data_IF_253893171609
#
_entry.id   IF_253893171609
#
_cell.length_a   1.000
_cell.length_b   1.000
_cell.length_c   1.000
_cell.angle_alpha   90.00
_cell.angle_beta   90.00
_cell.angle_gamma   90.00
#
_symmetry.space_group_name_H-M   'P 1'
#
loop_
_entity.id
_entity.type
_entity.pdbx_description
1 polymer ?
#
# COMPACT_ATOMS: atom_id res chain seq x y z
N UNK A 1 -13.62 -31.57 2.15
CA UNK A 1 -14.31 -30.42 1.57
C UNK A 1 -13.71 -29.24 1.09
N UNK A 2 -13.39 -28.69 -0.22
CA UNK A 2 -12.69 -27.54 -0.22
C UNK A 2 -13.56 -26.44 0.35
N UNK A 3 -12.59 -25.64 0.87
CA UNK A 3 -12.82 -24.03 1.16
C UNK A 3 -12.27 -22.61 1.47
N UNK A 4 -12.48 -21.68 0.83
CA UNK A 4 -11.61 -20.65 1.24
C UNK A 4 -11.80 -19.87 2.28
N UNK A 5 -10.26 -19.47 2.10
CA UNK A 5 -9.84 -18.60 3.62
C UNK A 5 -8.93 -17.81 3.34
N UNK A 6 -9.87 -16.68 4.09
CA UNK A 6 -9.00 -15.38 3.38
C UNK A 6 -8.43 -15.04 4.65
N UNK A 7 -7.13 -14.08 4.58
CA UNK A 7 -6.33 -14.04 5.32
C UNK A 7 -5.86 -12.08 5.31
N UNK A 8 -5.85 -11.89 6.66
CA UNK A 8 -5.41 -10.40 7.09
C UNK A 8 -3.87 -10.32 7.17
N UNK A 9 -3.11 -9.60 6.50
CA UNK A 9 -1.63 -9.78 6.61
C UNK A 9 -0.84 -8.80 6.65
N UNK A 10 -0.52 -8.38 7.50
CA UNK A 10 0.59 -7.29 8.34
C UNK A 10 2.26 -7.80 7.62
N UNK A 11 2.81 -6.87 7.30
CA UNK A 11 4.69 -7.33 6.72
C UNK A 11 5.47 -5.52 7.26
N UNK A 12 6.65 -6.29 7.12
CA UNK A 12 7.22 -5.19 6.81
C UNK A 12 8.03 -5.34 5.85
N UNK A 13 8.13 -4.42 4.80
CA UNK A 13 8.64 -4.94 3.29
C UNK A 13 9.65 -4.91 3.32
N UNK A 14 11.09 -4.28 4.50
CA UNK A 14 12.07 -3.75 4.17
C UNK A 14 13.15 -5.21 3.04
N UNK A 15 12.44 -6.05 3.65
CA UNK A 15 13.30 -6.80 2.82
C UNK A 15 12.93 -7.95 1.90
N UNK A 16 11.95 -7.16 1.17
CA UNK A 16 10.96 -7.82 0.35
C UNK A 16 11.29 -7.23 -1.03
N UNK A 17 10.71 -7.90 -2.28
CA UNK A 17 10.55 -7.25 -3.80
C UNK A 17 9.38 -6.72 -3.83
N UNK A 18 8.44 -6.93 -2.66
CA UNK A 18 6.98 -6.21 -3.12
C UNK A 18 6.27 -7.60 -2.79
N UNK A 19 4.53 -7.61 -2.98
CA UNK A 19 3.87 -8.73 -3.15
C UNK A 19 3.90 -9.78 -3.59
N UNK A 20 3.61 -9.69 -5.02
CA UNK A 20 3.98 -10.39 -5.97
C UNK A 20 5.07 -11.14 -6.23
N UNK A 21 4.71 -12.50 -6.70
CA UNK A 21 6.09 -13.76 -6.67
C UNK A 21 6.69 -13.10 -8.13
N UNK A 22 7.95 -12.67 -8.40
CA UNK A 22 8.60 -12.81 -9.47
C UNK A 22 10.48 -13.66 -9.56
N UNK A 23 10.71 -13.69 -10.32
CA UNK A 23 11.60 -14.72 -10.56
C UNK A 23 13.32 -13.63 -10.13
N UNK A 24 13.80 -15.15 -9.37
CA UNK A 24 15.09 -14.51 -8.53
C UNK A 24 15.14 -13.42 -7.51
N UNK A 25 13.94 -12.96 -6.68
CA UNK A 25 13.21 -12.39 -5.67
C UNK A 25 12.58 -12.81 -4.63
N UNK A 26 13.08 -12.42 -3.21
CA UNK A 26 11.98 -12.85 -2.67
C UNK A 26 10.56 -12.05 -2.11
N UNK A 27 9.62 -11.96 -2.39
CA UNK A 27 7.95 -11.83 -1.80
C UNK A 27 7.35 -12.40 -0.77
N UNK A 28 6.40 -11.34 -0.36
CA UNK A 28 5.77 -11.72 0.58
C UNK A 28 4.43 -13.18 0.10
N UNK A 29 3.91 -12.50 -1.12
CA UNK A 29 3.10 -13.80 -1.66
C UNK A 29 4.24 -14.97 -1.88
N UNK A 30 5.26 -15.11 -2.33
CA UNK A 30 6.06 -16.19 -2.67
C UNK A 30 6.31 -16.95 -0.98
N UNK A 31 6.51 -16.03 0.53
CA UNK A 31 7.21 -16.93 1.63
C UNK A 31 5.49 -17.20 2.11
N UNK A 32 4.18 -16.31 1.65
CA UNK A 32 3.00 -17.36 2.04
C UNK A 32 2.81 -18.71 1.62
N UNK A 33 3.10 -18.75 0.12
CA UNK A 33 2.74 -19.91 -0.59
C UNK A 33 3.62 -21.15 -0.15
N UNK A 34 4.97 -20.94 0.17
CA UNK A 34 5.78 -21.50 0.83
C UNK A 34 5.47 -22.15 2.19
N UNK A 35 5.20 -20.95 3.01
CA UNK A 35 4.36 -21.60 4.75
C UNK A 35 3.16 -21.73 4.77
N UNK A 36 2.72 -21.46 3.71
CA UNK A 36 0.99 -22.23 3.34
C UNK A 36 0.84 -23.61 3.21
N UNK A 37 1.85 -23.71 2.16
CA UNK A 37 2.03 -25.62 1.37
C UNK A 37 2.64 -26.59 2.40
N UNK A 38 3.91 -25.67 3.13
CA UNK A 38 4.24 -26.95 4.23
C UNK A 38 3.12 -27.02 5.70
N UNK A 39 2.31 -25.73 6.09
CA UNK A 39 1.35 -26.26 7.26
C UNK A 39 0.15 -27.27 6.66
N UNK A 40 -0.17 -26.88 5.67
CA UNK A 40 -1.56 -27.69 5.03
C UNK A 40 -1.40 -29.28 4.37
N UNK A 41 -0.08 -29.22 4.18
CA UNK A 41 0.55 -30.79 3.31
C UNK A 41 0.29 -30.30 2.09
N UNK A 42 -0.39 -29.49 1.44
CA UNK A 42 -0.89 -29.55 -0.34
C UNK A 42 -0.84 -28.21 -0.62
N UNK A 43 -0.10 -28.38 -2.28
CA UNK A 43 0.21 -27.08 -2.94
C UNK A 43 -0.71 -25.68 -2.65
N UNK A 44 -0.26 -24.93 -2.35
CA UNK A 44 -1.29 -23.20 -2.10
C UNK A 44 -0.52 -22.42 -3.00
N UNK A 45 -1.34 -21.45 -3.46
CA UNK A 45 -1.01 -20.20 -4.51
C UNK A 45 -2.31 -19.01 -3.51
N UNK A 46 -1.79 -18.22 -3.59
CA UNK A 46 -2.68 -17.39 -2.54
C UNK A 46 -2.87 -16.31 -3.76
N UNK A 47 -3.80 -15.68 -3.84
CA UNK A 47 -4.62 -14.24 -4.30
C UNK A 47 -4.51 -13.37 -3.43
N UNK A 48 -3.84 -12.08 -3.63
CA UNK A 48 -3.17 -11.03 -3.11
C UNK A 48 -4.49 -10.21 -3.76
N UNK A 49 -4.86 -9.33 -2.71
CA UNK A 49 -5.71 -7.60 -3.40
C UNK A 49 -4.85 -6.66 -3.39
N UNK A 50 -3.86 -6.62 -2.65
CA UNK A 50 -2.87 -5.52 -3.10
C UNK A 50 -1.51 -5.73 -3.65
N UNK A 51 -1.37 -5.04 -4.42
CA UNK A 51 0.27 -5.58 -5.05
C UNK A 51 0.99 -4.84 -4.75
N UNK A 52 1.58 -4.29 -3.52
CA UNK A 52 2.25 -3.37 -2.62
C UNK A 52 4.00 -3.83 -3.76
N UNK A 53 4.66 -2.34 -3.39
CA UNK A 53 5.91 -2.09 -4.73
C UNK A 53 7.12 -2.60 -3.41
N UNK A 54 8.10 -3.45 -3.99
CA UNK A 54 9.09 -3.14 -3.34
C UNK A 54 9.52 -2.17 -2.24
N UNK A 55 9.78 -2.76 -0.76
CA UNK A 55 9.79 -1.71 0.55
C UNK A 55 8.95 -1.47 0.80
N UNK A 56 7.77 -2.05 0.31
CA UNK A 56 6.41 -0.92 0.96
C UNK A 56 5.58 -1.96 2.12
N UNK A 57 5.71 -1.41 3.26
CA UNK A 57 4.90 -1.99 3.88
C UNK A 57 3.41 -2.34 4.12
N UNK A 58 2.67 -3.08 5.07
CA UNK A 58 1.17 -3.53 4.68
C UNK A 58 0.89 -3.68 6.78
N UNK A 59 -0.21 -3.26 7.34
CA UNK A 59 -0.89 -3.55 8.65
C UNK A 59 -2.17 -4.37 8.14
N UNK A 60 -2.76 -4.43 7.11
CA UNK A 60 -3.75 -5.51 6.11
C UNK A 60 -4.32 -5.42 5.04
N UNK A 61 -2.91 -6.08 4.33
CA UNK A 61 -3.23 -6.53 2.98
C UNK A 61 -4.24 -8.09 3.05
N UNK A 62 -5.21 -7.58 2.28
CA UNK A 62 -6.14 -8.98 2.12
C UNK A 62 -5.53 -10.15 0.70
N UNK A 63 -5.59 -11.79 1.64
CA UNK A 63 -5.09 -12.90 0.57
C UNK A 63 -6.29 -13.76 0.90
N UNK A 64 -6.60 -14.69 -0.23
CA UNK A 64 -7.17 -15.64 -0.14
C UNK A 64 -6.50 -16.98 -0.92
N UNK A 65 -6.37 -18.26 -0.44
CA UNK A 65 -6.32 -19.23 -0.67
C UNK A 65 -7.29 -20.22 -0.70
N UNK A 66 -7.36 -21.39 -1.98
CA UNK A 66 -8.60 -22.53 -1.41
C UNK A 66 -7.72 -23.71 -0.59
N UNK A 67 -8.23 -24.21 -0.16
CA UNK A 67 -8.10 -25.66 1.00
C UNK A 67 -8.46 -26.91 1.17
N UNK A 68 -8.34 -27.94 1.03
CA UNK A 68 -9.13 -28.92 1.42
C UNK A 68 -8.46 -29.70 3.12
N UNK A 69 -7.91 -29.02 3.87
CA UNK A 69 -7.35 -29.19 4.86
C UNK A 69 -8.50 -29.14 6.00
N UNK A 70 -8.31 -30.12 6.84
CA UNK A 70 -9.34 -30.15 7.78
C UNK A 70 -9.62 -29.13 8.93
N UNK A 71 -8.30 -28.41 9.29
CA UNK A 71 -8.08 -27.01 10.13
C UNK A 71 -9.11 -26.28 9.92
N UNK A 72 -9.62 -25.85 11.24
CA UNK A 72 -10.71 -24.72 10.83
C UNK A 72 -9.83 -23.46 10.29
N UNK A 73 -10.50 -22.43 9.56
CA UNK A 73 -10.06 -21.31 9.09
C UNK A 73 -9.93 -20.03 9.81
N UNK A 74 -10.49 -20.21 11.26
CA UNK A 74 -10.12 -19.27 12.02
C UNK A 74 -8.39 -19.48 12.93
N UNK A 75 -8.39 -20.86 12.87
CA UNK A 75 -7.04 -21.43 13.85
C UNK A 75 -5.67 -21.06 12.59
N UNK A 76 -6.02 -21.24 11.30
CA UNK A 76 -5.19 -21.07 10.37
C UNK A 76 -4.17 -19.91 10.83
N UNK A 77 -4.34 -18.74 11.03
CA UNK A 77 -3.66 -17.85 11.30
C UNK A 77 -2.59 -17.73 12.32
N UNK A 78 -2.72 -18.91 13.76
CA UNK A 78 -2.28 -19.17 14.84
C UNK A 78 -1.28 -20.19 14.45
N UNK A 79 -1.41 -21.12 13.53
CA UNK A 79 -0.88 -22.04 13.17
C UNK A 79 0.53 -21.54 12.19
N UNK A 80 0.00 -20.70 11.37
CA UNK A 80 0.72 -20.01 10.49
C UNK A 80 1.69 -18.99 10.72
N UNK A 81 1.62 -18.39 11.62
CA UNK A 81 2.38 -17.12 12.62
C UNK A 81 3.45 -18.23 13.31
N UNK A 82 3.42 -19.67 13.42
CA UNK A 82 4.17 -20.46 13.95
C UNK A 82 5.95 -20.36 13.22
N UNK A 83 5.54 -20.45 11.64
CA UNK A 83 6.29 -20.87 10.85
C UNK A 83 6.95 -19.51 10.24
N UNK A 84 5.98 -18.71 10.10
CA UNK A 84 6.72 -17.10 9.19
C UNK A 84 7.30 -16.23 10.13
N UNK A 85 8.47 -15.75 9.01
CA UNK A 85 9.38 -15.04 9.65
C UNK A 85 8.64 -13.75 10.51
N UNK A 86 9.79 -13.39 11.46
CA UNK A 86 8.77 -12.28 12.16
C UNK A 86 8.83 -11.02 11.80
N UNK A 87 8.92 -10.76 10.36
CA UNK A 87 8.15 -9.46 9.51
C UNK A 87 7.21 -9.40 9.03
N UNK A 88 6.71 -11.13 8.85
CA UNK A 88 5.28 -11.08 7.98
C UNK A 88 4.31 -11.75 9.57
N UNK A 89 2.83 -11.00 9.50
CA UNK A 89 2.35 -11.66 10.37
C UNK A 89 0.43 -11.91 10.04
N UNK A 90 0.06 -12.57 10.20
CA UNK A 90 -1.16 -12.77 9.89
C UNK A 90 -2.38 -12.31 11.33
N UNK A 91 -2.58 -11.54 11.15
CA UNK A 91 -3.74 -10.86 11.28
C UNK A 91 -5.20 -11.70 12.29
N UNK A 92 -5.63 -11.77 11.13
CA UNK A 92 -6.73 -12.89 11.11
C UNK A 92 -6.92 -14.06 9.91
N UNK A 93 -7.63 -14.81 10.08
CA UNK A 93 -8.31 -15.77 8.64
C UNK A 93 -9.40 -16.10 9.22
N UNK A 94 -10.17 -16.37 8.13
CA UNK A 94 -11.47 -16.45 7.91
C UNK A 94 -11.86 -17.36 7.13
N UNK A 95 -13.37 -17.97 7.31
CA UNK A 95 -14.11 -18.80 5.76
C UNK A 95 -14.66 -17.85 4.61
N UNK A 96 -14.44 -18.59 3.73
CA UNK A 96 -15.30 -16.83 2.72
C UNK A 96 -16.26 -17.76 2.14
N UNK A 97 -17.24 -17.26 1.18
CA UNK A 97 -18.01 -17.93 -0.05
C UNK A 97 -16.71 -18.26 -1.27
N UNK A 98 -17.53 -19.70 -1.63
CA UNK A 98 -15.98 -20.07 -2.62
C UNK A 98 -15.19 -19.58 -3.89
N UNK A 99 -16.30 -18.45 -4.23
CA UNK A 99 -16.77 -17.63 -5.65
C UNK A 99 -15.67 -15.84 -4.95
N UNK A 100 -16.17 -15.59 -3.85
CA UNK A 100 -15.19 -14.66 -3.19
C UNK A 100 -13.60 -14.09 -3.28
N UNK A 101 -13.63 -12.97 -4.45
CA UNK A 101 -12.26 -12.89 -4.49
C UNK A 101 -12.20 -11.56 -4.14
N UNK A 102 -10.55 -11.02 -3.81
CA UNK A 102 -10.59 -9.90 -2.73
C UNK A 102 -10.43 -8.57 -3.71
N UNK A 103 -10.40 -9.11 -5.13
CA UNK A 103 -10.10 -7.83 -5.91
C UNK A 103 -11.71 -7.69 -7.26
N UNK A 104 -12.76 -8.27 -7.88
CA UNK A 104 -13.90 -8.09 -7.49
C UNK A 104 -14.83 -7.15 -6.63
N UNK A 105 -14.87 -6.95 -5.49
CA UNK A 105 -15.65 -6.57 -4.99
C UNK A 105 -15.41 -5.18 -4.40
N UNK A 106 -16.09 -4.33 -3.58
CA UNK A 106 -15.93 -2.71 -4.00
C UNK A 106 -15.30 -2.58 -2.16
N UNK A 107 -13.70 -1.67 -2.71
CA UNK A 107 -13.09 -1.83 -1.54
C UNK A 107 -12.27 -0.74 -1.11
N UNK A 108 -12.40 0.08 -0.14
CA UNK A 108 -11.98 1.69 0.54
C UNK A 108 -10.47 0.85 0.75
N UNK A 109 -9.30 1.33 0.19
CA UNK A 109 -8.17 0.75 0.24
C UNK A 109 -7.20 2.62 0.85
N UNK A 110 -6.61 2.18 1.88
CA UNK A 110 -6.05 3.07 2.86
C UNK A 110 -4.72 3.15 2.89
N UNK A 111 -3.83 4.65 2.40
CA UNK A 111 -2.40 3.85 2.34
C UNK A 111 -2.01 5.50 3.26
N UNK A 112 -0.72 5.29 4.15
CA UNK A 112 0.04 5.89 5.11
C UNK A 112 1.49 6.03 4.13
N UNK A 113 1.61 7.85 4.16
CA UNK A 113 2.88 8.00 3.40
C UNK A 113 3.57 9.06 4.69
N UNK A 114 4.57 8.43 5.60
CA UNK A 114 5.49 9.24 6.35
C UNK A 114 6.71 9.90 6.30
N UNK A 115 6.49 11.03 6.46
CA UNK A 115 7.76 11.59 6.37
C UNK A 115 8.42 12.71 7.69
N UNK A 116 9.51 11.84 7.99
CA UNK A 116 10.34 12.65 9.38
C UNK A 116 10.39 13.73 8.73
N UNK A 117 9.86 14.80 9.09
CA UNK A 117 10.09 16.15 8.75
C UNK A 117 10.85 16.79 10.22
N UNK A 118 12.22 17.36 10.01
CA UNK A 118 13.17 17.73 11.14
C UNK A 118 14.62 17.67 10.44
N UNK A 119 15.59 18.60 10.97
CA UNK A 119 16.87 18.86 11.10
C UNK A 119 17.45 17.51 11.24
N UNK A 120 17.47 16.80 12.09
CA UNK A 120 18.53 15.59 12.08
C UNK A 120 17.45 13.98 12.41
N UNK A 121 18.09 13.09 11.54
CA UNK A 121 17.25 11.81 11.37
C UNK A 121 17.48 11.09 12.81
N UNK A 122 16.39 9.89 12.89
CA UNK A 122 15.99 9.06 14.26
C UNK A 122 16.12 8.20 13.47
N UNK A 123 17.03 7.04 13.97
CA UNK A 123 17.50 6.08 13.67
C UNK A 123 16.32 4.74 14.11
N UNK A 124 15.61 4.75 14.78
CA UNK A 124 14.37 3.86 14.96
C UNK A 124 13.52 3.75 14.10
N UNK A 125 13.60 5.84 13.61
CA UNK A 125 12.07 5.71 12.25
C UNK A 125 13.11 5.24 10.80
N UNK A 126 14.03 5.11 10.76
CA UNK A 126 14.36 5.22 9.48
C UNK A 126 13.79 3.96 8.07
N UNK A 127 13.16 2.88 8.96
CA UNK A 127 12.77 1.72 8.30
C UNK A 127 11.36 2.24 7.34
N UNK A 128 10.61 3.31 7.90
CA UNK A 128 9.47 3.41 8.53
C UNK A 128 8.70 4.43 8.00
N UNK A 129 10.12 5.69 7.72
CA UNK A 129 9.70 7.02 7.55
C UNK A 129 11.00 7.21 6.26
N UNK A 130 10.14 8.51 5.44
CA UNK A 130 10.59 9.21 4.42
C UNK A 130 11.81 10.37 5.25
N UNK A 131 12.72 10.89 5.89
CA UNK A 131 13.57 11.47 6.09
C UNK A 131 13.61 12.89 5.60
N UNK A 132 13.08 14.03 5.50
CA UNK A 132 13.15 15.23 4.79
C UNK A 132 13.42 16.29 6.23
N UNK A 133 14.68 17.24 5.35
CA UNK A 133 15.24 17.86 6.37
C UNK A 133 15.00 19.53 5.73
N UNK A 134 14.43 19.53 5.08
CA UNK A 134 13.52 20.57 4.41
C UNK A 134 12.39 20.84 5.27
N UNK A 135 12.27 22.24 5.84
CA UNK A 135 10.64 22.94 6.18
C UNK A 135 9.78 22.66 5.42
N UNK A 136 8.44 21.72 5.72
CA UNK A 136 7.33 21.47 4.40
C UNK A 136 6.08 22.66 5.22
N UNK A 137 5.72 23.06 4.44
CA UNK A 137 4.73 23.93 4.59
C UNK A 137 3.43 23.23 4.37
N UNK A 138 2.88 22.54 5.61
CA UNK A 138 1.84 22.24 5.88
C UNK A 138 0.74 22.20 5.01
N UNK A 139 0.25 23.70 5.39
CA UNK A 139 -1.16 24.35 4.44
C UNK A 139 -0.88 24.27 3.08
N UNK A 140 0.21 24.53 2.36
CA UNK A 140 0.01 24.51 1.22
C UNK A 140 0.15 23.05 0.71
N UNK A 141 0.51 22.25 1.24
CA UNK A 141 0.39 20.97 1.03
C UNK A 141 -1.12 20.22 1.24
N UNK A 142 -2.05 20.64 2.25
CA UNK A 142 -3.38 20.19 2.55
C UNK A 142 -4.17 21.07 1.15
N UNK A 143 -3.95 22.18 0.83
CA UNK A 143 -4.33 22.82 -0.77
C UNK A 143 -4.36 22.41 -1.75
N UNK A 144 -3.19 21.93 -2.00
CA UNK A 144 -2.50 20.45 -3.42
C UNK A 144 -3.56 19.65 -3.12
N UNK A 145 -3.67 18.84 -1.74
CA UNK A 145 -4.36 17.82 -1.60
C UNK A 145 -5.90 17.68 -1.84
N UNK A 146 -6.56 18.71 -1.71
CA UNK A 146 -7.84 19.04 -1.87
C UNK A 146 -8.11 19.35 -3.02
N UNK A 147 -6.81 19.60 -4.12
CA UNK A 147 -7.14 19.61 -5.43
C UNK A 147 -7.41 18.27 -6.25
N UNK A 148 -6.59 17.31 -5.46
CA UNK A 148 -6.18 15.79 -6.00
C UNK A 148 -7.17 14.79 -5.70
N UNK A 149 -8.32 15.33 -4.98
CA UNK A 149 -9.34 14.31 -4.57
C UNK A 149 -10.18 14.81 -5.34
N UNK A 150 -11.59 13.40 -5.42
CA UNK A 150 -12.76 13.02 -6.34
C UNK A 150 -12.21 12.14 -7.54
N UNK A 151 -12.87 11.97 -8.60
CA UNK A 151 -12.55 11.25 -9.83
C UNK A 151 -12.10 11.80 -11.10
N UNK A 152 -10.66 11.25 -11.23
CA UNK A 152 -9.91 11.40 -11.84
C UNK A 152 -9.08 10.84 -13.42
N UNK A 153 -8.69 10.87 -14.11
CA UNK A 153 -7.81 10.54 -14.92
C UNK A 153 -6.04 10.78 -14.03
N UNK A 154 -5.40 10.00 -13.29
CA UNK A 154 -4.49 9.75 -12.44
C UNK A 154 -2.93 9.04 -13.35
N UNK A 155 -3.21 9.28 -14.35
CA UNK A 155 -2.03 8.44 -15.61
C UNK A 155 -0.65 9.96 -15.65
N UNK A 156 -0.75 10.87 -15.06
CA UNK A 156 0.19 11.73 -14.68
C UNK A 156 0.99 11.34 -13.19
N UNK A 157 -0.21 10.65 -12.39
CA UNK A 157 0.44 10.08 -10.81
C UNK A 157 0.74 8.10 -10.80
N UNK A 158 0.33 8.19 -12.06
CA UNK A 158 1.10 6.45 -12.02
C UNK A 158 2.71 5.82 -13.11
N UNK A 159 3.14 4.84 -12.63
CA UNK A 159 4.44 4.87 -13.07
C UNK A 159 4.30 4.68 -14.76
N UNK A 160 5.45 4.44 -15.69
CA UNK A 160 5.06 4.83 -16.88
C UNK A 160 5.06 3.20 -17.47
N UNK A 161 5.90 2.14 -16.52
CA UNK A 161 5.60 0.70 -17.20
C UNK A 161 4.34 -0.09 -16.71
N UNK A 162 3.10 0.81 -16.25
CA UNK A 162 2.09 0.45 -15.71
C UNK A 162 1.43 -0.39 -17.34
N UNK A 163 0.77 -1.89 -16.89
CA UNK A 163 0.27 -2.60 -17.66
C UNK A 163 -1.50 -2.12 -17.46
N UNK A 164 -2.09 -1.49 -17.02
CA UNK A 164 -3.12 -1.00 -16.47
C UNK A 164 -3.70 0.21 -17.86
N UNK A 165 -4.55 -0.19 -18.50
CA UNK A 165 -5.78 0.46 -19.64
C UNK A 165 -5.92 1.47 -18.92
N UNK A 166 -7.27 1.35 -18.07
CA UNK A 166 -7.78 2.52 -17.25
C UNK A 166 -7.04 3.03 -16.22
N UNK A 167 -6.75 4.13 -16.03
CA UNK A 167 -6.20 4.98 -14.94
C UNK A 167 -7.19 5.82 -14.19
N UNK A 168 -8.70 6.01 -14.68
CA UNK A 168 -9.68 6.99 -13.53
C UNK A 168 -9.69 5.99 -12.05
N UNK A 169 -9.26 6.97 -11.09
CA UNK A 169 -9.48 6.60 -9.94
C UNK A 169 -10.52 7.52 -8.97
N UNK A 170 -10.91 6.78 -8.38
CA UNK A 170 -11.76 8.01 -6.90
C UNK A 170 -10.96 8.07 -5.90
N UNK A 171 -10.25 9.10 -5.63
CA UNK A 171 -9.65 9.18 -4.44
C UNK A 171 -10.72 9.89 -3.59
N UNK A 172 -10.92 9.56 -2.17
CA UNK A 172 -11.89 9.90 -1.31
C UNK A 172 -11.26 11.30 -0.70
N UNK A 173 -10.10 11.10 0.30
CA UNK A 173 -9.22 12.05 0.64
C UNK A 173 -8.17 11.84 0.62
N UNK A 174 -7.53 12.71 1.08
CA UNK A 174 -5.80 12.89 1.05
C UNK A 174 -5.51 14.15 2.62
N UNK A 175 -5.67 13.67 3.75
CA UNK A 175 -5.45 14.22 4.97
C UNK A 175 -3.97 14.42 5.47
N UNK A 176 -3.28 15.16 5.93
CA UNK A 176 -2.16 15.33 6.17
C UNK A 176 -2.01 16.26 7.70
N UNK A 177 -1.23 15.30 8.09
CA UNK A 177 -1.38 15.86 9.53
C UNK A 177 0.59 15.44 10.12
N UNK A 178 0.44 16.77 11.43
CA UNK A 178 1.91 16.26 11.60
C UNK A 178 2.04 16.03 13.19
N UNK A 179 2.46 15.06 14.03
CA UNK A 179 2.51 14.39 15.20
C UNK A 179 3.49 15.36 16.37
N UNK A 180 3.36 14.64 17.12
CA UNK A 180 4.47 15.65 18.39
C UNK A 180 6.04 14.76 18.00
N UNK A 181 6.38 13.89 17.32
CA UNK A 181 7.62 13.51 16.69
C UNK A 181 8.14 14.46 15.66
N UNK A 182 7.46 15.15 14.83
CA UNK A 182 8.05 15.59 13.54
C UNK A 182 7.55 14.37 12.21
N UNK A 183 6.72 13.66 12.78
CA UNK A 183 6.52 13.10 11.33
C UNK A 183 5.39 13.13 10.72
N UNK A 184 5.11 13.68 9.55
CA UNK A 184 4.10 14.30 8.80
C UNK A 184 3.59 12.47 8.17
N UNK A 185 2.67 12.56 7.99
CA UNK A 185 1.38 11.13 7.82
C UNK A 185 0.62 12.11 6.91
N UNK A 186 0.31 11.56 5.64
CA UNK A 186 -0.09 11.92 4.74
C UNK A 186 -0.74 10.66 4.28
N UNK A 187 -2.87 10.52 4.69
CA UNK A 187 -3.10 9.85 4.47
C UNK A 187 -4.02 9.55 3.31
N UNK A 188 -4.49 8.77 2.32
CA UNK A 188 -4.51 8.85 1.06
C UNK A 188 -5.80 7.68 1.41
N UNK A 189 -7.21 7.80 0.89
CA UNK A 189 -8.17 6.69 1.04
C UNK A 189 -8.86 6.83 -0.21
N UNK A 190 -9.31 5.72 -1.24
CA UNK A 190 -9.42 5.69 -2.23
C UNK A 190 -10.30 4.08 -3.11
N UNK A 191 -10.93 4.00 -4.32
CA UNK A 191 -11.48 2.88 -4.67
C UNK A 191 -10.32 1.92 -4.96
N UNK A 192 -8.84 2.60 -5.47
CA UNK A 192 -7.88 2.06 -5.82
C UNK A 192 -6.74 2.62 -6.42
N UNK A 193 -5.78 2.13 -6.01
CA UNK A 193 -4.25 2.43 -6.67
C UNK A 193 -3.80 2.21 -7.94
N UNK A 194 -3.08 2.93 -9.13
CA UNK A 194 -2.27 2.52 -9.91
C UNK A 194 -0.49 2.58 -9.51
N UNK A 195 -0.08 2.27 -9.79
CA UNK A 195 1.61 1.57 -10.14
C UNK A 195 2.08 3.02 -9.46
N UNK A 196 3.08 3.22 -8.18
CA UNK A 196 3.75 4.18 -7.10
C UNK A 196 2.30 5.22 -7.33
N UNK A 197 1.43 5.29 -7.27
CA UNK A 197 0.33 6.60 -7.45
C UNK A 197 0.28 7.15 -5.93
N UNK A 198 0.47 6.66 -4.55
CA UNK A 198 0.23 7.15 -3.62
C UNK A 198 1.67 7.74 -3.47
N UNK A 199 3.14 7.05 -3.79
CA UNK A 199 4.25 7.02 -3.39
C UNK A 199 4.58 8.95 -4.56
N UNK A 200 3.91 8.88 -5.74
CA UNK A 200 4.04 9.98 -6.77
C UNK A 200 2.95 10.93 -6.15
N UNK A 201 1.98 10.80 -5.64
CA UNK A 201 1.17 11.77 -4.65
C UNK A 201 1.95 12.37 -3.55
N UNK A 202 2.30 11.81 -2.73
CA UNK A 202 3.55 12.63 -1.61
C UNK A 202 4.70 12.78 -2.06
N UNK A 203 5.31 12.41 -3.24
CA UNK A 203 6.20 13.29 -3.45
C UNK A 203 6.10 14.66 -4.35
N UNK A 204 4.41 14.93 -4.94
CA UNK A 204 4.57 16.36 -5.59
C UNK A 204 3.90 17.02 -4.39
N UNK A 205 3.33 16.63 -3.60
CA UNK A 205 3.11 16.84 -2.43
C UNK A 205 3.89 17.48 -1.34
N UNK A 206 5.16 16.79 -1.43
CA UNK A 206 6.11 17.26 -0.47
C UNK A 206 7.05 18.32 -1.47
N UNK A 207 6.97 18.58 -2.88
CA UNK A 207 7.54 19.35 -3.60
C UNK A 207 6.75 20.85 -3.80
N UNK A 208 5.63 20.72 -3.14
CA UNK A 208 5.18 22.15 -2.79
C UNK A 208 4.75 22.43 -1.15
N UNK A 209 5.13 21.25 -0.85
CA UNK A 209 5.57 21.44 0.78
C UNK A 209 6.88 22.52 1.03
N UNK A 210 8.00 22.39 -0.14
CA UNK A 210 9.31 23.12 -0.46
C UNK A 210 8.84 24.08 -1.24
N UNK A 211 7.95 24.49 -1.42
CA UNK A 211 7.79 25.76 -2.14
C UNK A 211 8.28 25.25 -3.65
N UNK A 212 8.77 24.27 -4.31
CA UNK A 212 8.97 24.25 -5.49
C UNK A 212 7.75 24.09 -6.40
N UNK A 213 6.67 23.62 -6.31
CA UNK A 213 5.38 24.02 -7.19
C UNK A 213 4.45 24.37 -6.31
N UNK A 214 3.31 25.19 -7.13
CA UNK A 214 1.93 26.21 -6.47
C UNK A 214 0.91 24.82 -6.14
N UNK A 215 -0.01 25.12 -4.85
CA UNK A 215 -1.04 23.86 -4.95
C UNK A 215 -1.98 24.35 -6.58
N UNK A 216 -1.99 25.59 -7.07
CA UNK A 216 -2.65 25.82 -8.09
C UNK A 216 -2.29 24.90 -9.46
N UNK A 217 -1.27 24.51 -9.59
CA UNK A 217 -1.03 23.86 -10.41
C UNK A 217 -1.28 22.27 -10.90
N UNK A 218 -1.72 21.48 -9.76
CA UNK A 218 -3.05 20.55 -9.28
C UNK A 218 -3.48 19.83 -10.47
N UNK A 219 -4.70 20.70 -10.84
CA UNK A 219 -5.68 20.78 -11.67
C UNK A 219 -4.95 20.64 -13.82
N UNK A 220 -3.66 21.09 -13.69
CA UNK A 220 -2.65 20.90 -14.74
C UNK A 220 -2.17 19.65 -15.26
N UNK A 221 -1.34 19.50 -13.67
CA UNK A 221 -0.73 18.42 -13.59
C UNK A 221 -1.69 16.75 -13.90
N UNK A 222 -2.82 16.77 -13.64
CA UNK A 222 -4.29 16.06 -13.68
C UNK A 222 -4.51 15.83 -15.02
N UNK A 223 -4.51 17.59 -15.37
CA UNK A 223 -5.08 17.63 -17.24
C UNK A 223 -3.77 17.17 -18.32
N UNK A 224 -2.66 16.95 -17.94
CA UNK A 224 -1.43 16.83 -18.50
C UNK A 224 -1.59 15.08 -19.10
N UNK A 225 -1.54 14.26 -18.39
CA UNK A 225 -2.32 13.01 -18.18
C UNK A 225 -0.82 12.62 -18.71
N UNK A 226 0.74 13.12 -18.28
CA UNK A 226 1.79 12.99 -18.34
C UNK A 226 2.59 12.83 -17.29
N UNK A 227 3.26 11.48 -16.92
CA UNK A 227 3.95 11.30 -15.92
C UNK A 227 4.86 12.27 -15.53
N UNK A 228 6.08 13.12 -16.70
CA UNK A 228 6.82 14.05 -16.05
C UNK A 228 6.08 15.07 -15.67
N UNK A 229 5.36 15.34 -15.79
CA UNK A 229 4.62 16.53 -15.22
C UNK A 229 4.00 16.70 -13.57
N UNK A 230 4.27 15.17 -12.75
CA UNK A 230 4.18 15.26 -11.38
C UNK A 230 5.29 14.98 -11.01
N UNK A 231 5.20 15.10 -9.15
CA UNK A 231 6.37 15.31 -8.94
C UNK A 231 7.66 14.16 -8.99
N UNK A 232 8.22 13.45 -7.94
CA UNK A 232 9.53 12.52 -8.05
C UNK A 232 8.83 11.29 -7.02
N UNK A 233 8.79 10.50 -7.59
CA UNK A 233 8.13 8.86 -6.62
C UNK A 233 9.28 8.76 -5.45
N UNK A 234 8.42 9.34 -4.24
CA UNK A 234 9.15 8.86 -3.03
C UNK A 234 9.22 7.67 -2.99
N UNK A 235 10.62 7.49 -1.39
CA UNK A 235 10.66 6.54 -1.37
C UNK A 235 10.02 5.53 -0.94
N UNK A 236 9.77 4.05 -0.91
CA UNK A 236 8.98 3.32 -0.54
C UNK A 236 9.16 3.02 0.87
N UNK A 237 9.84 3.35 1.78
CA UNK A 237 10.11 2.71 3.02
C UNK A 237 9.25 3.35 3.76
N UNK A 238 8.58 4.83 3.69
CA UNK A 238 7.04 5.61 3.91
C UNK A 238 6.26 5.45 3.75
N UNK A 239 6.11 4.05 2.54
CA UNK A 239 4.95 4.11 2.22
C UNK A 239 4.46 2.79 3.25
N UNK A 240 3.13 2.77 3.75
CA UNK A 240 2.36 1.62 4.20
C UNK A 240 0.74 1.12 3.99
N UNK A 241 0.41 0.05 3.24
CA UNK A 241 -1.11 -0.26 3.46
C UNK A 241 -1.53 -0.23 5.06
N UNK A 242 -2.76 1.10 5.00
CA UNK A 242 -3.32 0.32 6.55
C UNK A 242 -4.23 -0.37 6.50
N UNK A 243 -4.91 -0.64 5.63
CA UNK A 243 -6.48 -1.25 5.72
C UNK A 243 -7.09 -1.01 4.32
N UNK A 244 -8.11 -2.44 4.17
CA UNK A 244 -8.82 -2.04 3.17
C UNK A 244 -10.21 -2.73 3.62
N UNK A 245 -11.05 -1.95 3.76
CA UNK A 245 -12.94 -1.96 3.77
C UNK A 245 -13.58 -2.17 2.61
N UNK A 246 -14.03 -3.62 2.64
CA UNK A 246 -14.97 -3.83 1.66
C UNK A 246 -15.82 -3.63 2.43
N UNK A 247 -16.87 -3.40 1.30
CA UNK A 247 -18.50 -2.87 1.20
C UNK A 247 -18.98 -4.14 0.60
N UNK A 248 -20.15 -4.24 1.09
CA UNK A 248 -20.82 -5.16 1.10
C UNK A 248 -22.09 -4.52 0.37
#
# INVERSE_FOLDING_TARGET
MKKRVLLRVAYDGTNYHGWQVQPGAVTIEQVLNEKLTELLGEPIEVIGASRTDSGVHAMGNVAVFDTEHRMPADKICFALNQRLPEDIRIQSSMEVEPDWHPRKHHCIKTYEYKILNRKMEVPSLRLYTHFCHFDLDQDQMRQAAKLLTGEHDYKSFCNVRTQVLDTVRTVYSIDIEKDSNDVITIRVRGNGFLYNMVRILAGTLMAVGMGQRKPEEMPDILAACDRAAAGPTAPAKGLMLVGMEYQD
#
